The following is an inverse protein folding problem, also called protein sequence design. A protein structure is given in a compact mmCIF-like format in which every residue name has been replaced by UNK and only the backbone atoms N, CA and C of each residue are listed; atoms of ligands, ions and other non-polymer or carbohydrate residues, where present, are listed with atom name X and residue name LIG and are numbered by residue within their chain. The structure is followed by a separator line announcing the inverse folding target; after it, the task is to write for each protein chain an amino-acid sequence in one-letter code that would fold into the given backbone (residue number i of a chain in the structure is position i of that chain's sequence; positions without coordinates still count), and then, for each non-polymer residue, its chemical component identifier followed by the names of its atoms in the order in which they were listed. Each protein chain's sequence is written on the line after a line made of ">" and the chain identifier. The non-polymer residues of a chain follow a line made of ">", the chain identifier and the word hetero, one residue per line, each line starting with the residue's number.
data_IF_368213998569
#
_entry.id   IF_368213998569
#
_cell.length_a   1.000
_cell.length_b   1.000
_cell.length_c   1.000
_cell.angle_alpha   90.00
_cell.angle_beta   90.00
_cell.angle_gamma   90.00
#
_symmetry.space_group_name_H-M   'P 1'
#
loop_
_entity.id
_entity.type
_entity.pdbx_description
1 polymer ?
#
# COMPACT_ATOMS: atom_id res chain seq x y z
N UNK A 1 0.02 -14.49 -1.13
CA UNK A 1 -0.36 -14.33 -0.62
C UNK A 1 -0.21 -12.49 -0.18
N UNK A 2 -1.37 -11.59 -0.04
CA UNK A 2 -1.22 -10.77 0.74
C UNK A 2 -0.64 -10.67 2.27
N UNK A 3 0.39 -11.11 2.81
CA UNK A 3 0.65 -11.41 4.01
C UNK A 3 0.17 -9.82 4.46
N UNK A 4 -0.94 -9.88 4.72
CA UNK A 4 -1.89 -9.16 5.38
C UNK A 4 -2.29 -9.67 6.36
N UNK A 5 -1.60 -10.15 7.83
CA UNK A 5 -2.01 -10.52 8.87
C UNK A 5 -2.54 -9.39 9.36
N UNK A 6 -4.55 -9.79 9.41
CA UNK A 6 -5.15 -8.15 10.06
C UNK A 6 -5.08 -8.32 11.51
N UNK A 7 -4.28 -7.76 12.09
CA UNK A 7 -4.00 -7.56 13.78
C UNK A 7 -5.57 -6.87 13.88
N UNK A 8 -6.53 -7.65 14.81
CA UNK A 8 -7.41 -6.69 15.39
C UNK A 8 -7.83 -7.27 17.15
N UNK A 9 -8.49 -6.69 17.37
CA UNK A 9 -8.63 -6.40 18.82
C UNK A 9 -9.93 -7.29 19.16
N UNK A 10 -10.91 -6.75 18.63
CA UNK A 10 -12.32 -7.38 18.79
C UNK A 10 -12.45 -8.56 18.25
N UNK A 11 -13.69 -8.74 19.06
CA UNK A 11 -14.04 -10.62 18.98
C UNK A 11 -15.76 -10.66 17.64
N UNK A 12 -15.60 -9.61 17.39
CA UNK A 12 -17.04 -10.13 15.93
C UNK A 12 -16.15 -9.44 14.39
N UNK A 13 -15.91 -9.91 13.30
CA UNK A 13 -15.62 -10.46 12.04
C UNK A 13 -16.75 -10.54 11.45
N UNK A 14 -17.76 -9.41 11.00
CA UNK A 14 -18.47 -9.35 10.07
C UNK A 14 -17.98 -10.92 8.30
N UNK A 15 -17.99 -11.80 8.45
CA UNK A 15 -17.60 -12.45 7.46
C UNK A 15 -18.13 -12.97 6.05
N UNK A 16 -19.21 -11.85 5.97
CA UNK A 16 -20.23 -11.96 4.52
C UNK A 16 -19.91 -11.37 3.51
N UNK A 17 -18.69 -10.55 3.44
CA UNK A 17 -17.99 -9.84 2.52
C UNK A 17 -16.58 -10.55 1.55
N UNK A 18 -16.31 -11.56 2.43
CA UNK A 18 -14.89 -12.25 1.56
C UNK A 18 -15.22 -13.83 0.52
N UNK A 19 -15.82 -13.23 -0.49
CA UNK A 19 -16.09 -14.31 -1.80
C UNK A 19 -14.56 -14.85 -2.26
N UNK A 20 -13.22 -14.64 -2.24
CA UNK A 20 -12.78 -14.95 -3.15
C UNK A 20 -10.77 -15.24 -2.18
N UNK A 21 -10.79 -16.17 -1.41
CA UNK A 21 -9.08 -17.02 -0.95
C UNK A 21 -9.48 -17.37 0.50
N UNK A 22 -8.42 -18.14 0.92
CA UNK A 22 -8.33 -18.12 2.46
C UNK A 22 -7.29 -17.20 3.04
N UNK A 23 -7.92 -16.67 4.12
CA UNK A 23 -7.56 -15.93 5.27
C UNK A 23 -7.51 -16.36 6.09
N UNK A 24 -5.94 -16.40 6.70
CA UNK A 24 -5.62 -16.63 7.82
C UNK A 24 -5.72 -15.75 8.82
N UNK A 25 -6.18 -15.61 9.82
CA UNK A 25 -6.57 -14.42 10.85
C UNK A 25 -5.80 -14.86 12.50
N UNK A 26 -5.24 -14.25 12.55
CA UNK A 26 -4.52 -14.28 14.13
C UNK A 26 -5.04 -13.58 14.82
N UNK A 27 -5.79 -14.21 16.05
CA UNK A 27 -6.22 -13.06 17.18
C UNK A 27 -5.16 -12.66 17.92
N UNK A 28 -4.61 -11.67 17.46
CA UNK A 28 -3.79 -10.54 19.37
C UNK A 28 -3.92 -11.48 20.70
N UNK A 29 -5.02 -11.61 21.32
CA UNK A 29 -5.75 -11.91 21.99
C UNK A 29 -5.35 -13.51 22.88
N UNK A 30 -5.60 -14.08 21.96
CA UNK A 30 -5.20 -15.72 22.19
C UNK A 30 -4.18 -16.70 22.06
N UNK A 31 -3.20 -15.70 21.55
CA UNK A 31 -1.85 -16.06 21.14
C UNK A 31 -1.03 -16.48 22.94
N UNK A 32 -0.34 -18.05 22.65
CA UNK A 32 0.02 -18.49 23.75
C UNK A 32 1.65 -17.67 24.35
N UNK A 33 1.91 -16.80 25.00
CA UNK A 33 3.19 -16.70 25.52
C UNK A 33 4.14 -17.50 25.80
N UNK A 34 5.08 -17.63 24.70
CA UNK A 34 6.59 -18.44 24.96
C UNK A 34 6.90 -18.00 26.26
N UNK A 35 7.79 -19.12 27.00
CA UNK A 35 8.66 -18.94 28.07
C UNK A 35 9.77 -18.32 27.67
N UNK A 36 10.55 -17.75 28.79
CA UNK A 36 11.96 -17.18 28.32
C UNK A 36 12.94 -17.99 28.11
N UNK A 37 13.78 -18.03 26.65
CA UNK A 37 14.26 -18.98 26.13
C UNK A 37 15.74 -17.97 25.72
N UNK A 38 17.07 -18.91 25.99
CA UNK A 38 18.53 -18.48 25.61
C UNK A 38 18.73 -18.77 24.39
N UNK A 39 19.16 -17.37 23.61
CA UNK A 39 20.13 -18.50 22.38
C UNK A 39 21.83 -18.99 23.00
N UNK A 40 22.16 -20.07 21.99
CA UNK A 40 23.47 -20.25 21.93
C UNK A 40 24.16 -18.75 21.45
N UNK A 41 25.10 -18.32 22.63
CA UNK A 41 26.16 -17.52 22.35
C UNK A 41 26.91 -17.78 21.25
N UNK A 42 27.09 -18.22 20.06
CA UNK A 42 27.76 -18.39 18.63
C UNK A 42 27.80 -17.19 18.10
N UNK A 43 28.86 -16.95 17.23
CA UNK A 43 29.12 -15.81 16.42
C UNK A 43 28.62 -16.36 14.99
N UNK A 44 28.53 -17.90 15.14
CA UNK A 44 28.05 -18.43 13.51
C UNK A 44 26.33 -18.00 13.22
N UNK A 45 25.88 -17.78 14.70
CA UNK A 45 24.51 -17.58 14.35
C UNK A 45 23.69 -16.50 14.18
N UNK A 46 22.73 -15.74 13.76
CA UNK A 46 22.26 -14.80 14.46
C UNK A 46 20.24 -15.28 14.24
N UNK A 47 19.88 -14.67 15.21
CA UNK A 47 18.51 -15.08 15.63
C UNK A 47 17.97 -14.11 14.55
N UNK A 48 17.03 -14.96 14.09
CA UNK A 48 15.79 -14.38 12.88
C UNK A 48 14.87 -13.11 13.47
N UNK A 49 14.65 -13.15 14.43
CA UNK A 49 14.27 -11.88 15.56
C UNK A 49 14.65 -10.74 15.30
N UNK A 50 15.89 -10.82 15.60
CA UNK A 50 16.82 -9.54 15.45
C UNK A 50 17.08 -8.86 14.15
N UNK A 51 16.43 -9.75 12.83
CA UNK A 51 17.27 -8.96 11.78
C UNK A 51 15.35 -8.38 10.96
N UNK A 52 14.46 -8.37 11.69
CA UNK A 52 12.92 -7.86 11.75
C UNK A 52 12.51 -6.93 12.65
N UNK A 53 12.00 -5.76 11.91
CA UNK A 53 11.70 -4.50 12.24
C UNK A 53 10.54 -4.75 12.42
N UNK A 54 9.87 -4.79 13.91
CA UNK A 54 8.45 -4.90 14.42
C UNK A 54 7.85 -3.52 15.65
N UNK A 55 6.60 -4.06 15.75
CA UNK A 55 5.75 -3.60 16.66
C UNK A 55 5.67 -3.78 17.44
N UNK A 56 5.72 -3.52 18.95
CA UNK A 56 5.63 -4.58 20.21
C UNK A 56 4.70 -4.89 20.50
N UNK A 57 3.35 -4.00 19.96
CA UNK A 57 1.90 -5.36 20.04
C UNK A 57 1.98 -6.29 19.33
N UNK A 58 2.92 -6.89 17.98
CA UNK A 58 2.69 -8.23 17.37
C UNK A 58 4.07 -8.60 17.91
N UNK A 59 5.08 -8.63 19.28
CA UNK A 59 5.99 -9.46 19.51
C UNK A 59 5.58 -10.79 19.96
N UNK A 60 4.38 -10.98 20.55
CA UNK A 60 4.06 -11.81 21.39
C UNK A 60 3.88 -13.26 19.72
N UNK A 61 3.11 -12.52 19.12
CA UNK A 61 3.00 -13.37 17.71
C UNK A 61 4.08 -13.59 17.03
N UNK A 62 5.16 -12.55 16.89
CA UNK A 62 6.08 -12.95 15.80
C UNK A 62 6.93 -13.99 16.54
N UNK A 63 7.28 -13.75 18.08
CA UNK A 63 7.85 -14.75 19.36
C UNK A 63 7.75 -16.42 18.95
N UNK A 64 6.01 -16.45 18.77
CA UNK A 64 5.81 -17.82 18.09
C UNK A 64 6.47 -18.60 16.70
N UNK A 65 6.47 -17.10 15.91
CA UNK A 65 6.81 -17.94 14.65
C UNK A 65 8.46 -18.18 14.30
N UNK A 66 8.91 -16.98 14.61
CA UNK A 66 10.18 -16.78 14.59
C UNK A 66 11.42 -17.13 15.37
N UNK A 67 10.87 -17.16 16.44
CA UNK A 67 12.12 -17.60 17.46
C UNK A 67 12.91 -18.58 17.75
N UNK A 68 12.03 -19.52 17.30
CA UNK A 68 12.94 -20.84 17.12
C UNK A 68 13.49 -20.83 15.85
N UNK A 69 13.90 -19.99 14.59
CA UNK A 69 14.81 -20.13 14.02
C UNK A 69 15.97 -19.38 13.49
N UNK A 70 16.83 -19.83 13.11
CA UNK A 70 17.81 -19.03 13.33
C UNK A 70 18.83 -19.39 12.69
N UNK A 71 19.40 -18.12 11.78
CA UNK A 71 20.24 -17.94 10.63
C UNK A 71 21.33 -18.35 10.43
N UNK A 72 21.85 -18.95 9.96
CA UNK A 72 23.38 -19.73 9.95
C UNK A 72 24.16 -19.47 8.53
N UNK A 73 25.20 -19.18 8.98
CA UNK A 73 26.35 -19.01 7.74
C UNK A 73 26.69 -20.35 6.52
N UNK A 74 26.50 -21.74 7.22
CA UNK A 74 26.53 -22.67 6.58
C UNK A 74 25.93 -23.97 7.13
N UNK A 75 25.36 -24.54 6.24
CA UNK A 75 24.34 -25.66 6.10
C UNK A 75 25.13 -27.00 7.25
N UNK A 76 26.44 -26.94 7.09
CA UNK A 76 27.38 -27.75 8.19
C UNK A 76 27.02 -27.34 9.77
N UNK A 77 26.90 -26.03 9.95
CA UNK A 77 26.70 -25.81 11.17
C UNK A 77 25.63 -25.75 11.92
N UNK A 78 24.69 -26.21 10.72
CA UNK A 78 23.02 -26.75 11.49
C UNK A 78 22.93 -27.81 12.33
N UNK A 79 23.62 -29.22 12.20
CA UNK A 79 23.65 -29.78 12.55
C UNK A 79 23.63 -29.87 14.49
N UNK A 80 24.39 -29.31 15.15
CA UNK A 80 24.51 -28.45 16.68
C UNK A 80 23.29 -28.44 16.77
N UNK A 81 22.73 -27.51 16.12
CA UNK A 81 22.23 -26.76 16.53
C UNK A 81 19.93 -26.99 16.12
N UNK A 82 20.12 -28.38 15.42
CA UNK A 82 18.78 -29.06 15.48
C UNK A 82 18.59 -29.77 17.15
N UNK A 83 19.97 -30.61 17.62
CA UNK A 83 19.43 -30.93 18.78
C UNK A 83 19.28 -30.37 19.60
N UNK A 84 19.57 -29.13 19.79
CA UNK A 84 18.51 -28.05 20.42
C UNK A 84 17.44 -27.49 19.94
N UNK A 85 16.84 -28.29 19.33
CA UNK A 85 15.32 -27.82 18.79
C UNK A 85 15.01 -26.31 18.36
N UNK A 86 15.81 -25.89 17.55
CA UNK A 86 16.25 -24.76 16.41
C UNK A 86 15.69 -25.22 14.93
N UNK A 87 15.28 -24.63 14.50
CA UNK A 87 15.13 -24.53 13.04
C UNK A 87 15.94 -23.49 11.98
N UNK A 88 17.04 -24.08 11.31
CA UNK A 88 17.83 -23.24 10.82
C UNK A 88 17.87 -22.80 9.29
N UNK A 89 18.41 -21.60 9.12
CA UNK A 89 18.29 -21.25 7.45
C UNK A 89 19.13 -20.32 7.04
N UNK A 90 20.36 -20.88 5.92
CA UNK A 90 21.00 -19.89 5.39
C UNK A 90 20.69 -19.06 4.78
N UNK A 91 21.95 -17.94 4.37
CA UNK A 91 21.77 -16.94 3.83
C UNK A 91 21.23 -17.22 2.16
N UNK A 92 21.08 -18.60 1.41
CA UNK A 92 20.75 -18.70 0.30
C UNK A 92 19.36 -18.80 -0.04
N UNK A 93 18.27 -19.04 1.43
CA UNK A 93 17.33 -19.27 1.26
C UNK A 93 17.09 -20.91 1.82
N UNK A 94 17.83 -22.26 2.19
CA UNK A 94 17.38 -23.47 2.14
C UNK A 94 17.35 -23.06 4.00
N UNK A 95 16.16 -24.30 4.55
CA UNK A 95 15.34 -24.25 5.86
C UNK A 95 15.66 -25.46 6.09
N UNK A 96 15.99 -25.81 7.03
CA UNK A 96 15.85 -27.31 7.69
C UNK A 96 15.23 -27.20 9.21
N UNK A 97 14.25 -27.82 9.43
CA UNK A 97 13.46 -28.12 10.20
C UNK A 97 13.96 -28.74 11.45
N UNK A 98 13.95 -28.82 13.01
CA UNK A 98 13.99 -29.65 13.36
C UNK A 98 13.45 -30.86 13.42
N UNK A 99 12.34 -30.76 12.89
CA UNK A 99 11.70 -32.35 12.85
C UNK A 99 12.21 -32.80 11.66
N UNK A 100 13.98 -32.55 11.06
CA UNK A 100 14.73 -33.65 10.13
C UNK A 100 13.98 -33.71 8.53
N UNK A 101 13.14 -33.13 8.46
CA UNK A 101 12.66 -32.17 6.60
C UNK A 101 13.54 -30.95 6.52
N UNK A 102 13.88 -30.95 5.20
CA UNK A 102 14.69 -29.97 4.26
C UNK A 102 13.89 -29.20 3.16
N UNK A 103 14.10 -28.11 3.36
CA UNK A 103 13.91 -27.42 1.60
C UNK A 103 14.76 -26.72 1.40
N UNK A 104 15.02 -26.93 0.08
CA UNK A 104 16.09 -26.35 -0.98
C UNK A 104 15.67 -26.80 -2.32
N UNK A 105 16.85 -25.63 -2.65
CA UNK A 105 16.65 -25.81 -4.27
C UNK A 105 16.82 -25.07 -5.36
N UNK A 106 16.66 -24.66 -6.61
CA UNK A 106 16.82 -23.70 -7.03
C UNK A 106 15.90 -22.90 -7.72
N UNK A 107 15.43 -21.84 -7.11
CA UNK A 107 14.65 -20.61 -6.85
C UNK A 107 14.88 -20.07 -8.30
N UNK A 108 13.82 -20.49 -9.05
CA UNK A 108 13.90 -19.42 -10.67
C UNK A 108 13.59 -17.88 -10.66
N UNK A 109 13.33 -17.36 -9.20
CA UNK A 109 13.29 -15.96 -9.32
C UNK A 109 13.93 -15.50 -8.15
N UNK A 110 14.89 -14.64 -8.95
CA UNK A 110 15.89 -13.94 -8.07
C UNK A 110 15.38 -12.56 -6.98
N UNK A 111 14.53 -12.27 -6.73
CA UNK A 111 13.67 -11.62 -5.37
C UNK A 111 12.28 -12.16 -5.10
N UNK A 112 12.47 -12.20 -3.33
CA UNK A 112 11.35 -12.87 -2.76
C UNK A 112 10.20 -11.76 -2.44
N UNK A 113 9.31 -11.86 -2.22
CA UNK A 113 7.69 -11.30 -2.07
C UNK A 113 8.12 -10.05 -1.49
N UNK A 114 8.72 -10.02 -0.42
CA UNK A 114 9.39 -8.86 0.49
C UNK A 114 10.42 -7.38 -0.18
N UNK A 115 11.25 -8.10 -1.51
CA UNK A 115 12.09 -7.65 -2.00
C UNK A 115 11.37 -6.03 -2.52
N UNK A 116 10.26 -7.00 -3.49
CA UNK A 116 8.87 -6.20 -4.14
C UNK A 116 8.11 -5.44 -2.97
N UNK A 117 7.99 -5.93 -2.18
CA UNK A 117 7.30 -4.90 -0.99
C UNK A 117 7.99 -3.88 -0.53
N UNK A 118 9.32 -4.05 -0.34
CA UNK A 118 10.43 -2.94 0.08
C UNK A 118 10.33 -1.66 -0.85
N UNK A 119 10.64 -2.15 -2.23
CA UNK A 119 10.76 -1.43 -3.35
C UNK A 119 9.50 -0.73 -3.64
N UNK A 120 8.18 -1.51 -3.49
CA UNK A 120 7.07 -0.60 -3.64
C UNK A 120 6.42 0.46 -2.46
N UNK A 121 7.10 0.22 -1.10
CA UNK A 121 7.14 1.09 0.04
C UNK A 121 7.70 2.13 -0.34
N UNK A 122 9.31 1.92 -0.28
CA UNK A 122 10.12 2.98 -1.45
C UNK A 122 9.32 4.09 -2.24
N UNK A 123 8.96 3.13 -3.26
CA UNK A 123 8.04 4.15 -4.44
C UNK A 123 7.08 5.05 -3.84
N UNK A 124 5.87 4.35 -2.48
CA UNK A 124 5.01 5.35 -2.26
C UNK A 124 5.22 6.41 -1.40
N UNK A 125 6.56 6.05 -0.68
CA UNK A 125 7.15 7.15 -0.07
C UNK A 125 7.80 8.68 -0.83
N UNK A 126 8.63 7.96 -2.01
CA UNK A 126 9.12 9.01 -2.69
C UNK A 126 7.70 9.80 -3.55
N UNK A 127 6.49 9.05 -3.82
CA UNK A 127 5.63 9.29 -4.36
C UNK A 127 4.69 10.49 -3.26
N UNK A 128 4.68 10.13 -2.02
CA UNK A 128 4.27 11.47 -1.20
C UNK A 128 5.27 12.38 -1.01
N UNK A 129 6.08 12.07 -1.23
CA UNK A 129 7.09 13.52 -1.23
C UNK A 129 6.73 14.27 -1.94
N UNK A 130 6.80 13.59 -3.37
CA UNK A 130 6.70 14.63 -4.60
C UNK A 130 4.86 14.88 -4.72
N UNK A 131 3.94 14.44 -4.16
CA UNK A 131 2.68 15.30 -3.58
C UNK A 131 2.64 16.21 -3.21
N UNK A 132 3.22 16.18 -1.92
CA UNK A 132 3.49 17.17 -0.67
C UNK A 132 4.54 18.56 -1.60
N UNK A 133 5.58 18.31 -2.30
CA UNK A 133 6.21 19.21 -3.06
C UNK A 133 5.52 20.08 -4.09
N UNK A 134 4.18 19.13 -4.66
CA UNK A 134 3.39 19.75 -5.97
C UNK A 134 2.67 20.69 -5.01
N UNK A 135 2.03 20.29 -3.65
CA UNK A 135 0.96 21.32 -3.26
C UNK A 135 1.64 22.69 -2.56
N UNK A 136 2.99 22.78 -2.21
CA UNK A 136 3.67 23.41 -1.73
C UNK A 136 4.01 24.50 -3.12
N UNK A 137 4.37 24.06 -3.75
CA UNK A 137 4.78 25.00 -5.32
C UNK A 137 3.71 25.36 -5.88
N UNK A 138 2.09 24.84 -5.50
CA UNK A 138 0.89 25.21 -5.99
C UNK A 138 0.71 26.34 -5.38
N UNK A 139 0.95 26.42 -4.05
CA UNK A 139 0.29 27.48 -2.62
C UNK A 139 1.46 29.00 -3.37
N UNK A 140 2.88 28.18 -3.71
CA UNK A 140 3.22 29.65 -4.05
C UNK A 140 2.93 30.51 -5.53
N UNK A 141 2.48 29.91 -6.48
CA UNK A 141 1.83 30.18 -7.68
C UNK A 141 0.60 31.05 -7.47
N UNK A 142 -0.32 30.25 -6.18
CA UNK A 142 -1.62 31.00 -5.85
C UNK A 142 -1.15 32.51 -5.22
N UNK A 143 0.16 32.97 -4.22
CA UNK A 143 0.61 33.63 -3.91
C UNK A 143 0.67 34.83 -4.76
N UNK A 144 1.92 34.39 -5.91
CA UNK A 144 2.32 34.92 -6.94
C UNK A 144 1.06 35.76 -8.06
N UNK A 145 0.28 35.04 -7.79
CA UNK A 145 -0.82 35.31 -9.05
C UNK A 145 -1.87 36.25 -8.45
N UNK A 146 -1.89 36.32 -6.77
CA UNK A 146 -2.80 37.57 -6.03
C UNK A 146 -1.75 38.65 -5.82
N UNK A 147 -0.50 38.24 -5.97
CA UNK A 147 0.62 39.89 -6.14
C UNK A 147 0.24 40.44 -7.43
N UNK A 148 0.36 39.43 -8.31
CA UNK A 148 0.07 40.11 -9.95
C UNK A 148 -0.93 40.65 -10.31
N UNK A 149 -2.26 40.22 -9.49
CA UNK A 149 -3.84 40.59 -9.69
C UNK A 149 -3.18 42.25 -8.88
N UNK A 150 -3.11 42.31 -7.80
CA UNK A 150 -2.47 43.42 -6.78
C UNK A 150 -1.81 45.33 -7.69
N UNK A 151 -0.66 44.04 -8.45
CA UNK A 151 -0.20 45.07 -9.47
C UNK A 151 -0.47 45.78 -10.77
N UNK A 152 -1.38 44.49 -11.26
CA UNK A 152 -2.51 44.67 -12.31
C UNK A 152 -3.28 45.93 -11.91
N UNK A 153 -4.49 45.87 -10.96
CA UNK A 153 -5.02 46.94 -9.80
C UNK A 153 -4.65 48.30 -9.93
N UNK A 154 -3.16 48.15 -9.45
CA UNK A 154 -2.28 49.57 -9.28
C UNK A 154 -1.71 50.12 -10.37
N UNK A 155 -1.73 49.16 -11.57
CA UNK A 155 -1.76 49.37 -12.53
C UNK A 155 -2.97 49.51 -13.61
N UNK A 156 -4.03 49.57 -13.67
CA UNK A 156 -5.10 50.13 -13.97
C UNK A 156 -5.88 51.59 -13.36
N UNK A 157 -5.50 51.78 -12.29
CA UNK A 157 -5.91 53.04 -11.02
C UNK A 157 -4.95 54.26 -12.49
N UNK A 158 -3.47 53.97 -11.82
CA UNK A 158 -2.34 54.88 -12.49
C UNK A 158 -3.07 54.90 -14.04
N UNK A 159 -3.35 54.05 -14.49
CA UNK A 159 -3.94 53.86 -15.90
C UNK A 159 -4.95 55.04 -16.09
N UNK A 160 -5.89 54.93 -15.24
CA UNK A 160 -7.11 55.94 -15.17
C UNK A 160 -6.47 56.87 -14.18
N UNK A 161 -5.95 57.63 -14.02
CA UNK A 161 -5.31 59.04 -13.58
C UNK A 161 -4.72 59.55 -15.04
N UNK A 162 -3.62 58.88 -15.42
CA UNK A 162 -2.96 59.08 -16.29
C UNK A 162 -4.20 60.04 -17.82
N UNK A 163 -5.25 58.91 -17.75
CA UNK A 163 -5.70 59.32 -18.54
C UNK A 163 -6.58 60.61 -18.71
N UNK A 164 -7.15 60.55 -17.17
CA UNK A 164 -7.61 62.20 -16.71
C UNK A 164 -6.97 63.16 -16.80
N UNK A 165 -5.63 63.09 -16.65
CA UNK A 165 -4.48 64.43 -16.88
C UNK A 165 -4.39 64.37 -18.48
N UNK A 166 -4.56 63.66 -19.09
CA UNK A 166 -4.43 63.51 -20.52
C UNK A 166 -5.80 64.38 -21.43
N UNK A 167 -7.00 64.42 -20.59
CA UNK A 167 -7.79 64.81 -20.92
C UNK A 167 -8.26 66.15 -20.33
N UNK A 168 -7.50 66.68 -19.41
CA UNK A 168 -7.60 67.77 -18.88
C UNK A 168 -6.12 68.79 -19.53
N UNK A 169 -5.21 68.15 -20.20
CA UNK A 169 -4.51 68.63 -21.07
C UNK A 169 -4.94 68.92 -22.05
N UNK A 170 -5.41 67.96 -22.91
CA UNK A 170 -6.13 68.58 -24.02
C UNK A 170 -7.34 69.36 -24.28
N UNK A 171 -8.14 69.63 -22.64
CA UNK A 171 -9.11 70.34 -22.63
C UNK A 171 -8.70 72.25 -22.51
N UNK A 172 -7.74 72.23 -21.69
CA UNK A 172 -6.43 73.31 -21.82
C UNK A 172 -6.20 73.92 -23.24
N UNK A 173 -5.80 72.83 -23.39
CA UNK A 173 -4.58 72.88 -25.00
C UNK A 173 -5.80 73.46 -26.39
N UNK A 174 -7.10 73.08 -26.16
CA UNK A 174 -8.13 73.59 -26.82
C UNK A 174 -8.89 75.06 -26.36
N UNK A 175 -8.71 75.26 -24.87
CA UNK A 175 -9.33 76.80 -24.40
C UNK A 175 -8.13 77.70 -24.99
N UNK A 176 -6.54 77.49 -25.22
CA UNK A 176 -5.86 78.00 -25.81
C UNK A 176 -6.00 78.20 -27.09
N UNK A 177 -6.09 77.25 -27.81
CA UNK A 177 -6.52 77.73 -29.22
C UNK A 177 -7.77 78.13 -29.82
N UNK A 178 -8.74 78.30 -28.87
CA UNK A 178 -9.69 78.69 -28.83
C UNK A 178 -9.71 80.40 -28.59
N UNK A 179 -8.99 80.54 -27.93
CA UNK A 179 -8.10 81.94 -27.09
C UNK A 179 -7.28 82.56 -28.06
N UNK A 180 -6.45 81.94 -28.59
CA UNK A 180 -5.68 82.44 -29.90
C UNK A 180 -6.36 82.47 -30.88
N UNK A 181 -7.18 81.81 -31.75
CA UNK A 181 -8.21 82.09 -32.42
C UNK A 181 -9.30 83.84 -32.09
N UNK A 182 -9.62 84.11 -31.10
CA UNK A 182 -10.07 85.21 -30.06
C UNK A 182 -9.35 86.48 -30.38
N UNK A 183 -7.79 86.43 -30.05
CA UNK A 183 -7.00 86.99 -30.35
C UNK A 183 -7.19 87.79 -31.14
N UNK A 184 -6.64 86.36 -32.18
CA UNK A 184 -6.78 86.54 -33.93
C UNK A 184 -7.86 87.65 -34.49
N UNK A 185 -8.66 87.15 -34.40
CA UNK A 185 -9.67 88.15 -34.60
C UNK A 185 -9.97 89.32 -34.22
N UNK A 186 -9.89 89.80 -32.87
CA UNK A 186 -9.53 90.97 -32.19
C UNK A 186 -8.93 91.52 -32.98
N UNK A 187 -7.70 91.20 -33.10
CA UNK A 187 -6.58 91.85 -33.33
C UNK A 187 -7.03 92.27 -35.17
N UNK A 188 -7.59 91.29 -35.97
CA UNK A 188 -8.13 92.11 -37.07
C UNK A 188 -9.15 92.99 -36.46
N UNK A 189 -10.11 92.98 -36.15
CA UNK A 189 -11.05 94.38 -35.79
C UNK A 189 -10.21 95.63 -35.27
N UNK A 190 -9.33 95.65 -34.23
CA UNK A 190 -8.31 96.45 -34.07
C UNK A 190 -7.83 97.42 -35.20
N UNK A 191 -7.05 96.68 -36.32
CA UNK A 191 -6.52 96.73 -37.43
C UNK A 191 -7.66 97.41 -38.36
N UNK A 192 -8.85 97.09 -38.49
CA UNK A 192 -9.85 97.40 -39.35
C UNK A 192 -10.60 98.45 -38.46
N UNK A 193 -10.42 98.77 -37.60
CA UNK A 193 -11.00 100.27 -36.25
C UNK A 193 -9.71 101.51 -36.61
N UNK A 194 -8.45 100.47 -36.62
CA UNK A 194 -7.44 102.06 -36.70
C UNK A 194 -7.23 102.34 -38.21
N UNK A 195 -7.79 101.52 -39.26
CA UNK A 195 -7.67 102.03 -41.02
C UNK A 195 -8.75 102.87 -41.14
N UNK A 196 -10.01 102.94 -39.77
CA UNK A 196 -11.13 103.74 -40.10
C UNK A 196 -10.91 105.03 -39.76
N UNK A 197 -10.07 105.32 -38.27
CA UNK A 197 -10.21 106.46 -37.82
C UNK A 197 -8.86 106.95 -38.96
N UNK A 198 -8.09 106.68 -40.08
CA UNK A 198 -8.00 107.55 -40.58
C UNK A 198 -8.11 108.31 -41.94
N UNK A 199 -9.38 108.87 -41.44
CA UNK A 199 -10.11 109.54 -42.55
C UNK A 199 -10.05 111.05 -42.17
N UNK A 200 -9.36 111.38 -43.55
CA UNK A 200 -9.14 113.13 -43.42
C UNK A 200 -9.21 114.02 -42.50
N UNK A 201 -9.16 114.62 -42.05
CA UNK A 201 -9.42 116.03 -41.74
C UNK A 201 -9.39 117.09 -42.34
N UNK A 202 -10.51 117.71 -43.17
CA UNK A 202 -9.94 118.85 -44.19
C UNK A 202 -11.60 119.34 -44.13
N UNK A 203 -12.03 120.60 -44.52
CA UNK A 203 -11.84 122.17 -44.34
C UNK A 203 -12.91 122.90 -44.54
N UNK A 204 -13.22 123.58 -43.35
CA UNK A 204 -13.63 125.41 -44.14
C UNK A 204 -13.89 125.83 -42.82
N UNK A 205 -13.62 127.10 -42.56
CA UNK A 205 -13.47 128.37 -41.92
C UNK A 205 -14.95 129.13 -41.34
N UNK A 206 -15.08 129.21 -40.08
CA UNK A 206 -14.63 130.64 -39.59
C UNK A 206 -15.92 130.99 -38.18
N UNK A 207 -14.83 131.60 -37.77
CA UNK A 207 -14.89 132.40 -36.13
C UNK A 207 -13.96 132.18 -35.14
N UNK A 208 -13.29 132.83 -34.69
CA UNK A 208 -11.71 133.05 -33.79
C UNK A 208 -12.66 134.01 -32.91
N UNK A 209 -12.59 133.45 -31.72
CA UNK A 209 -11.95 134.05 -30.50
C UNK A 209 -11.87 132.55 -29.34
N UNK A 210 -13.31 131.99 -29.43
CA UNK A 210 -13.37 130.79 -28.49
C UNK A 210 -12.82 129.68 -28.59
N UNK A 211 -12.28 129.82 -29.44
CA UNK A 211 -11.58 128.09 -29.83
C UNK A 211 -10.19 128.21 -29.82
N UNK A 212 -9.54 128.86 -29.41
CA UNK A 212 -7.77 129.00 -28.75
C UNK A 212 -8.17 128.30 -27.49
N UNK A 213 -8.92 128.69 -26.49
CA UNK A 213 -8.80 128.28 -25.17
C UNK A 213 -9.77 126.58 -25.57
N UNK A 214 -10.46 126.86 -25.87
CA UNK A 214 -11.49 125.06 -26.04
C UNK A 214 -10.00 123.95 -26.68
N UNK A 215 -9.44 124.83 -27.47
CA UNK A 215 -8.63 123.93 -28.80
C UNK A 215 -7.21 123.22 -27.50
N UNK A 216 -6.94 124.46 -26.61
CA UNK A 216 -5.52 124.51 -25.45
C UNK A 216 -6.37 123.31 -24.57
N UNK A 217 -7.84 123.53 -24.07
CA UNK A 217 -7.93 122.26 -23.04
C UNK A 217 -8.12 120.65 -23.82
N UNK A 218 -8.50 121.15 -25.01
CA UNK A 218 -8.66 119.71 -25.79
C UNK A 218 -7.35 119.53 -26.39
N UNK A 219 -6.09 119.90 -26.49
CA UNK A 219 -5.25 119.48 -26.91
C UNK A 219 -4.37 118.84 -25.42
N UNK A 220 -4.79 119.54 -23.94
CA UNK A 220 -4.75 118.98 -22.61
C UNK A 220 -5.67 117.87 -22.75
N UNK A 221 -6.60 117.56 -22.83
CA UNK A 221 -7.26 116.48 -22.45
C UNK A 221 -6.50 115.35 -23.71
N UNK A 222 -6.25 115.71 -24.99
CA UNK A 222 -5.83 114.34 -25.79
C UNK A 222 -4.27 114.16 -25.45
N UNK A 223 -3.94 114.82 -24.78
CA UNK A 223 -2.55 114.62 -24.01
C UNK A 223 -2.82 113.56 -23.03
N UNK A 224 -3.53 114.03 -22.09
CA UNK A 224 -4.06 113.12 -20.88
C UNK A 224 -4.38 111.39 -21.38
N UNK A 225 -5.46 111.32 -22.46
CA UNK A 225 -6.64 110.51 -22.94
C UNK A 225 -4.91 109.80 -23.19
N UNK A 226 -3.90 110.17 -24.11
CA UNK A 226 -3.01 109.53 -24.57
C UNK A 226 -2.11 108.72 -23.30
N UNK A 227 -1.49 109.61 -22.54
CA UNK A 227 -0.99 109.02 -21.24
C UNK A 227 -1.99 107.84 -20.50
N UNK A 228 -3.54 108.36 -20.09
CA UNK A 228 -4.44 107.17 -20.09
C UNK A 228 -4.01 105.73 -20.93
N UNK A 229 -4.19 105.76 -22.02
CA UNK A 229 -4.48 105.11 -23.13
C UNK A 229 -2.73 104.11 -22.98
N UNK A 230 -1.80 105.10 -23.02
CA UNK A 230 -0.24 104.40 -22.92
C UNK A 230 -0.26 103.03 -21.76
N UNK A 231 -0.60 103.62 -20.20
CA UNK A 231 -0.91 102.87 -19.17
C UNK A 231 -1.84 101.46 -19.56
N UNK A 232 -3.11 101.97 -19.79
CA UNK A 232 -3.76 101.05 -20.42
C UNK A 232 -3.46 100.10 -20.89
N UNK A 233 -2.54 100.59 -22.08
CA UNK A 233 -1.81 99.02 -22.88
C UNK A 233 -0.70 98.52 -22.62
N UNK A 234 -0.03 99.79 -21.68
CA UNK A 234 0.98 98.22 -20.60
C UNK A 234 0.55 97.88 -19.47
N UNK A 235 -0.72 98.29 -18.49
CA UNK A 235 -1.33 97.61 -18.08
C UNK A 235 -1.82 96.45 -18.83
N UNK A 236 -2.38 96.11 -19.72
CA UNK A 236 -3.20 95.06 -20.87
C UNK A 236 -1.64 94.09 -21.23
N UNK A 237 -0.71 94.44 -21.84
CA UNK A 237 0.19 93.79 -21.99
C UNK A 237 0.50 92.83 -20.47
N UNK A 238 0.44 94.01 -19.71
CA UNK A 238 1.48 93.37 -18.17
C UNK A 238 0.26 92.36 -17.69
N UNK A 239 -1.10 92.00 -17.76
CA UNK A 239 -2.03 91.30 -17.39
C UNK A 239 -1.88 89.77 -18.51
N UNK A 240 -1.72 90.23 -20.05
CA UNK A 240 -1.17 89.23 -20.79
C UNK A 240 -0.82 88.41 -20.80
N UNK A 241 0.70 88.91 -20.06
CA UNK A 241 2.23 88.04 -19.93
C UNK A 241 1.75 87.28 -18.32
N UNK A 242 0.90 87.77 -17.55
CA UNK A 242 0.36 87.35 -16.53
C UNK A 242 0.06 85.76 -16.85
N UNK A 243 -1.12 86.16 -17.25
CA UNK A 243 -1.90 84.93 -18.18
C UNK A 243 -0.83 83.71 -18.80
N UNK A 244 -0.25 84.38 -19.61
CA UNK A 244 0.95 83.18 -20.13
C UNK A 244 1.62 82.49 -19.33
N UNK A 245 2.14 83.52 -18.20
CA UNK A 245 2.88 83.04 -17.33
C UNK A 245 2.35 81.90 -16.20
N UNK A 246 0.93 81.76 -15.83
CA UNK A 246 0.19 81.33 -15.11
C UNK A 246 -0.11 79.37 -15.83
N UNK A 247 -0.54 79.97 -17.27
CA UNK A 247 -0.82 78.86 -18.13
C UNK A 247 0.27 77.93 -18.61
N UNK A 248 1.58 78.26 -18.68
CA UNK A 248 2.81 78.15 -18.85
C UNK A 248 3.22 77.34 -17.25
N UNK A 249 3.13 77.74 -16.00
CA UNK A 249 3.14 77.34 -14.73
C UNK A 249 2.07 76.19 -14.66
N UNK A 250 0.75 75.77 -15.27
CA UNK A 250 -0.20 75.39 -14.96
C UNK A 250 0.28 74.05 -15.55
N UNK A 251 0.38 74.28 -16.63
CA UNK A 251 0.98 73.14 -17.88
C UNK A 251 1.91 72.22 -17.27
N UNK A 252 3.40 72.85 -17.04
CA UNK A 252 4.65 72.12 -16.31
C UNK A 252 4.46 71.43 -14.91
N UNK A 253 3.40 71.73 -14.31
CA UNK A 253 2.75 70.94 -13.12
C UNK A 253 2.73 69.79 -13.48
N UNK A 254 1.38 69.77 -14.48
CA UNK A 254 0.92 68.42 -15.27
C UNK A 254 1.67 67.88 -15.97
N UNK A 255 2.68 68.64 -16.55
CA UNK A 255 3.84 67.47 -16.88
C UNK A 255 4.57 66.88 -16.18
N UNK A 256 5.18 67.37 -14.93
CA UNK A 256 5.95 66.77 -14.12
C UNK A 256 5.05 65.79 -13.52
N UNK A 257 3.81 65.80 -12.97
CA UNK A 257 3.04 64.75 -12.49
C UNK A 257 2.82 63.64 -13.28
N UNK A 258 2.80 63.92 -14.70
CA UNK A 258 2.27 63.11 -15.85
C UNK A 258 3.79 61.79 -16.28
N UNK A 259 4.81 62.45 -16.08
CA UNK A 259 6.36 62.30 -15.92
C UNK A 259 6.56 61.16 -15.07
N UNK A 260 6.38 61.54 -13.62
CA UNK A 260 6.28 60.69 -12.41
C UNK A 260 5.57 59.33 -12.84
N UNK A 261 4.33 59.71 -12.81
CA UNK A 261 3.48 58.22 -13.37
C UNK A 261 3.68 57.52 -14.30
N UNK A 262 4.49 58.38 -15.61
CA UNK A 262 4.89 57.03 -16.64
C UNK A 262 6.21 56.30 -16.10
N UNK A 263 7.06 56.86 -15.20
CA UNK A 263 7.71 55.80 -14.21
C UNK A 263 7.55 54.94 -13.47
N UNK A 264 6.74 55.24 -12.66
CA UNK A 264 5.86 54.16 -11.71
C UNK A 264 5.22 53.30 -13.07
N UNK A 265 4.65 53.58 -13.81
CA UNK A 265 4.33 52.40 -14.84
C UNK A 265 5.21 51.54 -15.28
N UNK A 266 6.06 52.02 -15.72
CA UNK A 266 7.46 51.68 -16.08
C UNK A 266 7.92 50.55 -15.13
N UNK A 267 8.08 50.91 -14.30
CA UNK A 267 8.20 50.15 -12.62
C UNK A 267 7.74 48.79 -12.26
N UNK A 268 6.42 48.71 -13.07
CA UNK A 268 5.50 48.03 -11.96
C UNK A 268 5.23 47.38 -13.74
N UNK A 269 5.81 47.54 -14.80
CA UNK A 269 5.41 46.77 -16.22
C UNK A 269 7.15 45.82 -15.91
N UNK A 270 7.78 46.10 -15.68
CA UNK A 270 9.43 45.39 -15.30
C UNK A 270 9.07 44.44 -14.35
N UNK A 271 8.53 45.05 -12.91
CA UNK A 271 8.10 43.93 -11.77
C UNK A 271 7.01 43.18 -12.34
N UNK A 272 6.11 43.53 -13.31
CA UNK A 272 5.32 42.22 -13.74
C UNK A 272 6.15 41.26 -14.68
N UNK A 273 6.79 41.72 -15.62
CA UNK A 273 7.71 40.95 -16.58
C UNK A 273 8.47 39.90 -15.58
N UNK A 274 9.14 40.07 -14.31
CA UNK A 274 9.85 39.57 -13.67
C UNK A 274 9.06 38.51 -12.90
N UNK A 275 7.61 38.52 -12.28
CA UNK A 275 6.75 37.97 -11.61
C UNK A 275 6.87 36.45 -12.59
N UNK A 276 6.22 36.94 -14.00
CA UNK A 276 6.11 36.17 -14.81
C UNK A 276 6.88 35.09 -15.25
N UNK A 277 8.22 35.89 -15.40
CA UNK A 277 9.43 34.58 -15.74
C UNK A 277 9.51 33.75 -14.66
N UNK A 278 9.26 34.29 -13.29
CA UNK A 278 9.32 33.01 -12.20
C UNK A 278 8.41 32.34 -11.94
N UNK A 279 6.76 32.52 -11.98
CA UNK A 279 6.09 31.61 -12.57
C UNK A 279 5.89 30.87 -13.52
N UNK A 280 6.38 30.88 -14.50
CA UNK A 280 6.65 30.05 -15.84
C UNK A 280 7.56 28.83 -15.38
N UNK A 281 8.81 30.01 -14.22
CA UNK A 281 10.07 28.61 -14.42
C UNK A 281 9.35 27.59 -13.32
N UNK A 282 8.64 28.09 -12.39
CA UNK A 282 8.31 27.04 -11.31
C UNK A 282 6.54 26.45 -11.90
N UNK A 283 6.06 26.91 -12.82
CA UNK A 283 5.11 26.00 -13.87
C UNK A 283 6.25 24.61 -14.18
N UNK A 284 7.02 25.41 -15.25
CA UNK A 284 7.97 23.99 -15.90
C UNK A 284 8.41 23.27 -15.33
N UNK A 285 8.82 23.68 -13.37
CA UNK A 285 9.19 22.06 -12.42
C UNK A 285 8.13 21.40 -11.94
N UNK A 286 6.95 21.82 -11.69
CA UNK A 286 5.50 21.46 -11.43
C UNK A 286 5.56 20.31 -12.81
N UNK A 287 4.99 20.51 -13.94
CA UNK A 287 5.30 20.12 -14.94
C UNK A 287 6.35 18.44 -14.73
N UNK A 288 7.46 18.52 -14.59
CA UNK A 288 8.86 17.88 -14.88
C UNK A 288 7.77 16.92 -13.66
N UNK A 289 7.66 17.07 -11.99
CA UNK A 289 7.70 16.36 -11.03
C UNK A 289 6.21 15.81 -11.21
N UNK A 290 5.04 16.15 -11.89
CA UNK A 290 4.27 15.40 -12.81
C UNK A 290 4.38 14.26 -13.46
N UNK A 291 5.45 14.70 -14.00
CA UNK A 291 5.91 13.58 -15.34
C UNK A 291 6.41 12.37 -15.24
N UNK A 292 7.75 12.55 -13.38
CA UNK A 292 8.06 11.57 -12.71
C UNK A 292 7.10 10.78 -11.80
N UNK A 293 5.69 11.49 -11.44
CA UNK A 293 4.99 10.86 -10.87
C UNK A 293 4.11 10.11 -11.72
N UNK A 294 3.53 10.27 -12.67
CA UNK A 294 3.34 9.63 -13.71
C UNK A 294 4.23 8.06 -14.23
N UNK A 295 5.98 8.52 -14.34
CA UNK A 295 6.45 7.04 -14.20
C UNK A 295 6.54 6.37 -13.05
N UNK A 296 6.67 6.96 -11.71
CA UNK A 296 6.35 5.91 -10.68
C UNK A 296 5.29 5.24 -10.30
N UNK A 297 3.82 5.79 -10.84
CA UNK A 297 2.60 5.02 -10.75
C UNK A 297 2.43 4.22 -11.75
N UNK A 298 3.26 4.35 -13.03
CA UNK A 298 3.29 3.13 -13.79
C UNK A 298 4.03 1.76 -13.11
N UNK A 299 5.47 2.02 -12.21
CA UNK A 299 6.21 1.13 -11.86
C UNK A 299 5.76 0.65 -10.65
N UNK A 300 4.69 1.10 -9.97
CA UNK A 300 4.34 0.91 -8.63
C UNK A 300 3.28 -0.18 -9.40
N UNK A 301 2.42 -0.06 -10.14
CA UNK A 301 1.13 -1.02 -10.95
C UNK A 301 2.18 -2.01 -11.39
N UNK A 302 3.36 -1.94 -12.20
CA UNK A 302 4.02 -3.48 -12.90
C UNK A 302 4.34 -3.77 -11.71
N UNK A 303 4.75 -3.47 -10.71
CA UNK A 303 5.01 -4.26 -9.44
C UNK A 303 3.96 -5.02 -8.95
N UNK A 304 3.25 -4.02 -8.62
CA UNK A 304 1.37 -4.57 -7.84
C UNK A 304 1.52 -6.38 -8.83
N UNK A 305 1.26 -6.01 -10.30
CA UNK A 305 0.96 -6.97 -11.14
C UNK A 305 2.08 -8.52 -10.93
N UNK A 306 3.23 -8.15 -10.65
CA UNK A 306 3.93 -8.95 -10.50
C UNK A 306 3.80 -9.38 -8.98
N UNK A 307 3.58 -8.92 -7.89
CA UNK A 307 3.07 -9.18 -6.56
C UNK A 307 1.90 -10.26 -6.90
N UNK A 308 1.05 -9.82 -7.21
CA UNK A 308 0.10 -10.56 -8.07
C UNK A 308 0.13 -12.33 -8.78
N UNK A 309 0.97 -12.02 -9.56
CA UNK A 309 1.61 -12.93 -9.93
C UNK A 309 1.81 -14.21 -9.18
N UNK A 310 2.85 -14.09 -8.56
CA UNK A 310 4.14 -14.70 -7.40
C UNK A 310 2.75 -14.93 -6.90
N UNK A 311 2.01 -14.21 -5.89
CA UNK A 311 1.10 -14.19 -4.79
C UNK A 311 0.21 -16.04 -5.35
N UNK A 312 -0.22 -16.04 -7.17
CA UNK A 312 -0.98 -16.96 -7.16
C UNK A 312 -0.59 -18.01 -7.49
N UNK A 313 0.63 -17.98 -7.78
CA UNK A 313 1.71 -19.15 -7.66
C UNK A 313 1.99 -19.88 -6.43
N UNK A 314 1.84 -18.83 -5.51
CA UNK A 314 1.88 -19.77 -3.93
C UNK A 314 0.69 -19.94 -3.20
N UNK A 315 -0.43 -19.23 -4.00
CA UNK A 315 -1.35 -20.26 -3.21
C UNK A 315 -1.62 -21.73 -3.97
N UNK A 316 -1.16 -22.07 -5.57
CA UNK A 316 -0.84 -22.67 -6.07
C UNK A 316 -0.17 -24.03 -5.25
N UNK A 317 0.92 -23.83 -4.89
CA UNK A 317 1.91 -24.31 -4.08
C UNK A 317 1.00 -24.83 -2.46
N UNK A 318 0.75 -23.87 -1.98
CA UNK A 318 -0.19 -24.12 -0.72
C UNK A 318 -0.69 -25.21 -0.80
N UNK A 319 -2.01 -25.63 -1.41
CA UNK A 319 -2.98 -26.13 -1.85
C UNK A 319 -2.41 -27.64 -2.32
N UNK A 320 -1.34 -27.81 -3.23
CA UNK A 320 -0.41 -28.96 -3.72
C UNK A 320 -0.47 -29.26 -1.98
N UNK A 321 0.58 -28.79 -0.97
CA UNK A 321 1.08 -28.95 0.32
C UNK A 321 0.01 -29.59 1.24
N UNK A 322 -1.27 -28.98 1.14
CA UNK A 322 -2.23 -29.33 1.81
C UNK A 322 -3.29 -30.97 1.09
N UNK A 323 -2.89 -30.77 0.21
CA UNK A 323 -3.40 -31.89 -0.11
C UNK A 323 -2.27 -33.00 -0.19
N UNK A 324 -0.94 -33.18 -0.24
CA UNK A 324 0.21 -34.03 0.40
C UNK A 324 0.52 -34.15 1.85
N UNK A 325 -0.23 -33.31 2.60
CA UNK A 325 -0.64 -33.41 4.18
C UNK A 325 -1.81 -34.41 4.58
N UNK A 326 -2.62 -34.05 3.93
CA UNK A 326 -3.98 -35.15 4.23
C UNK A 326 -3.71 -36.43 3.39
N UNK A 327 -2.79 -36.71 2.31
CA UNK A 327 -2.51 -38.08 1.99
C UNK A 327 -1.09 -38.58 2.83
N UNK A 328 -0.77 -37.83 3.55
CA UNK A 328 0.16 -38.66 4.74
C UNK A 328 -0.39 -39.05 6.01
N UNK A 329 -1.81 -38.30 5.98
CA UNK A 329 -2.69 -38.55 7.15
C UNK A 329 -3.42 -40.08 7.07
N UNK A 330 -3.95 -40.06 5.89
CA UNK A 330 -4.22 -41.32 5.37
C UNK A 330 -3.62 -42.52 5.94
N UNK A 331 -1.88 -42.67 5.29
CA UNK A 331 -1.09 -43.98 6.29
C UNK A 331 -1.45 -44.45 7.18
N UNK A 332 -1.40 -45.95 7.40
CA UNK A 332 -1.55 -46.28 8.48
C UNK A 332 -0.10 -46.11 9.59
N UNK A 333 -1.48 -45.81 10.92
CA UNK A 333 -0.60 -45.05 12.10
C UNK A 333 0.35 -46.44 12.55
N UNK A 334 1.57 -46.05 12.44
CA UNK A 334 2.66 -47.40 12.47
C UNK A 334 3.70 -47.80 11.95
N UNK A 335 3.61 -47.20 10.43
CA UNK A 335 4.93 -47.22 9.35
C UNK A 335 5.60 -46.81 9.88
N UNK A 336 6.78 -46.83 10.62
CA UNK A 336 8.01 -46.94 10.95
C UNK A 336 8.42 -45.91 9.71
N UNK A 337 9.01 -44.47 9.46
CA UNK A 337 10.25 -44.22 8.72
C UNK A 337 10.95 -44.84 8.66
N UNK A 338 10.85 -45.96 7.27
CA UNK A 338 11.71 -46.96 6.91
C UNK A 338 13.38 -45.74 6.45
N UNK A 339 13.74 -45.42 7.29
CA UNK A 339 15.53 -45.09 7.34
C UNK A 339 16.20 -45.80 5.75
N UNK A 340 15.74 -47.03 5.79
CA UNK A 340 16.26 -47.50 4.59
C UNK A 340 15.86 -47.07 3.26
N UNK A 341 14.70 -45.98 3.04
CA UNK A 341 14.10 -45.62 1.70
C UNK A 341 14.42 -43.83 1.48
N UNK A 342 15.03 -43.56 2.98
CA UNK A 342 15.78 -42.17 2.99
C UNK A 342 16.78 -41.24 1.52
N UNK A 343 17.85 -42.43 1.55
CA UNK A 343 18.75 -42.41 0.25
C UNK A 343 18.72 -42.28 -0.94
N UNK A 344 17.33 -43.36 -1.49
CA UNK A 344 16.87 -43.56 -2.61
C UNK A 344 16.22 -42.35 -3.76
N UNK A 345 16.73 -41.79 -5.24
CA UNK A 345 16.61 -40.91 -5.65
C UNK A 345 14.69 -41.17 -6.10
N UNK A 346 13.80 -40.21 -6.59
CA UNK A 346 12.74 -39.90 -6.90
C UNK A 346 12.09 -41.04 -8.14
N UNK A 347 13.09 -40.93 -9.27
CA UNK A 347 12.96 -42.06 -10.13
C UNK A 347 13.11 -43.75 -9.76
N UNK A 348 13.82 -43.50 -8.85
CA UNK A 348 14.28 -45.63 -8.14
C UNK A 348 13.07 -45.73 -7.34
N UNK A 349 12.07 -44.54 -6.44
CA UNK A 349 11.27 -44.98 -5.87
C UNK A 349 9.91 -45.12 -6.28
N UNK A 350 9.71 -43.84 -7.62
CA UNK A 350 8.92 -44.44 -8.60
C UNK A 350 8.70 -45.83 -9.29
N UNK A 351 9.77 -46.33 -9.90
CA UNK A 351 9.84 -47.09 -10.41
C UNK A 351 9.70 -48.61 -9.15
N UNK A 352 9.97 -48.71 -7.90
CA UNK A 352 9.72 -49.55 -6.98
C UNK A 352 8.68 -49.90 -6.98
N UNK A 353 8.01 -48.68 -6.97
CA UNK A 353 6.42 -48.30 -6.67
C UNK A 353 5.60 -49.14 -7.14
N UNK A 354 5.80 -48.49 -8.63
CA UNK A 354 5.36 -49.64 -9.58
C UNK A 354 5.65 -50.86 -9.58
N UNK A 355 6.68 -51.39 -9.04
CA UNK A 355 6.91 -52.99 -9.13
C UNK A 355 5.86 -53.80 -7.56
N UNK A 356 6.16 -52.74 -6.72
CA UNK A 356 5.19 -53.12 -5.58
C UNK A 356 3.79 -53.23 -6.24
N UNK A 357 3.42 -52.14 -6.44
CA UNK A 357 1.84 -51.98 -6.73
C UNK A 357 1.33 -53.25 -8.23
N UNK A 358 2.64 -53.76 -8.81
CA UNK A 358 2.17 -54.70 -9.71
C UNK A 358 2.36 -56.29 -8.94
N UNK A 359 3.12 -56.37 -8.03
CA UNK A 359 3.02 -57.52 -7.01
C UNK A 359 2.05 -57.11 -6.58
N UNK A 360 1.30 -56.35 -5.68
CA UNK A 360 0.21 -56.47 -4.91
C UNK A 360 -1.34 -56.83 -5.88
N UNK A 361 -1.21 -56.40 -7.13
CA UNK A 361 -2.07 -56.87 -8.07
C UNK A 361 -2.35 -58.61 -7.72
N UNK A 362 -1.22 -59.13 -7.82
CA UNK A 362 -0.95 -60.59 -8.10
C UNK A 362 -1.71 -61.38 -6.65
N UNK A 363 -2.01 -60.62 -5.41
CA UNK A 363 -2.45 -61.15 -3.79
C UNK A 363 -3.98 -60.02 -4.15
N UNK A 364 -4.64 -59.89 -5.43
CA UNK A 364 -6.00 -59.15 -5.16
C UNK A 364 -7.13 -60.11 -4.59
N UNK A 365 -6.57 -61.47 -4.68
CA UNK A 365 -7.66 -62.43 -4.83
C UNK A 365 -7.85 -63.44 -3.30
N UNK A 366 -6.66 -62.77 -2.41
CA UNK A 366 -6.67 -63.68 -0.90
C UNK A 366 -7.56 -63.41 -0.10
N UNK A 367 -8.34 -64.82 0.64
CA UNK A 367 -8.74 -64.67 1.54
C UNK A 367 -8.46 -64.14 2.68
N UNK A 368 -8.95 -62.54 3.06
CA UNK A 368 -8.14 -62.26 4.25
C UNK A 368 -8.79 -62.77 5.37
N UNK A 369 -9.87 -63.51 5.62
CA UNK A 369 -10.55 -64.45 6.79
C UNK A 369 -9.56 -65.29 7.04
N UNK A 370 -8.80 -65.99 6.01
CA UNK A 370 -8.77 -67.48 6.33
C UNK A 370 -7.70 -67.92 7.81
N UNK A 371 -6.92 -66.67 8.07
CA UNK A 371 -5.91 -66.83 9.27
C UNK A 371 -7.08 -66.91 10.29
N UNK A 372 -8.12 -66.23 10.59
CA UNK A 372 -9.18 -66.38 11.31
C UNK A 372 -9.71 -67.47 11.64
N UNK A 373 -10.37 -68.44 9.87
CA UNK A 373 -10.39 -69.33 10.47
C UNK A 373 -10.51 -70.25 10.62
N UNK A 374 -8.85 -70.48 10.11
CA UNK A 374 -8.11 -71.82 10.41
C UNK A 374 -7.53 -71.66 12.03
N UNK A 375 -7.52 -70.40 12.56
CA UNK A 375 -7.54 -70.62 14.14
C UNK A 375 -9.04 -71.19 14.78
N UNK A 376 -9.78 -70.45 14.04
CA UNK A 376 -11.49 -71.35 14.84
C UNK A 376 -11.75 -72.73 14.53
N UNK A 377 -10.90 -73.70 13.41
CA UNK A 377 -11.08 -74.49 13.03
C UNK A 377 -9.61 -75.85 13.84
N UNK A 378 -8.85 -74.78 14.19
CA UNK A 378 -7.95 -75.41 15.25
C UNK A 378 -7.89 -75.51 16.48
N UNK A 379 -8.77 -74.72 16.92
CA UNK A 379 -9.29 -74.39 18.34
C UNK A 379 -10.60 -76.03 18.13
N UNK A 380 -11.41 -75.88 17.37
CA UNK A 380 -12.28 -76.96 17.52
C UNK A 380 -11.58 -78.67 17.20
N UNK A 381 -10.57 -78.37 16.39
CA UNK A 381 -9.74 -79.40 16.46
C UNK A 381 -9.19 -80.17 17.23
N UNK A 382 -8.81 -79.17 18.15
CA UNK A 382 -8.30 -79.67 19.71
C UNK A 382 -9.34 -79.85 20.66
N UNK A 383 -10.18 -79.27 20.69
CA UNK A 383 -11.15 -79.96 21.92
C UNK A 383 -11.78 -81.08 21.23
N UNK A 384 -12.04 -81.66 19.48
CA UNK A 384 -12.38 -82.58 19.10
C UNK A 384 -11.58 -83.87 19.80
N UNK A 385 -10.22 -83.17 19.77
CA UNK A 385 -8.85 -84.79 20.14
C UNK A 385 -8.97 -84.77 21.29
N UNK A 386 -9.42 -83.74 22.32
CA UNK A 386 -9.32 -84.00 23.70
C UNK A 386 -10.40 -85.13 24.06
N UNK A 387 -11.56 -84.25 23.61
CA UNK A 387 -12.84 -85.77 23.54
C UNK A 387 -12.42 -87.35 23.11
N UNK A 388 -11.62 -87.08 22.15
CA UNK A 388 -11.40 -88.44 21.50
C UNK A 388 -10.49 -89.17 22.44
N UNK A 389 -9.65 -88.95 23.36
CA UNK A 389 -8.46 -89.09 24.40
C UNK A 389 -9.38 -89.51 25.67
N UNK A 390 -10.68 -88.43 25.95
CA UNK A 390 -11.51 -88.83 27.06
C UNK A 390 -11.94 -90.63 26.79
N UNK A 391 -12.60 -90.56 25.37
CA UNK A 391 -13.68 -91.92 25.03
C UNK A 391 -12.59 -92.82 25.03
N UNK A 392 -11.41 -92.96 24.82
CA UNK A 392 -10.26 -93.95 24.42
C UNK A 392 -10.32 -94.22 26.00
N UNK A 393 -10.16 -93.50 26.60
CA UNK A 393 -9.31 -93.65 28.24
C UNK A 393 -10.82 -94.10 28.92
N UNK A 394 -12.38 -93.83 28.62
CA UNK A 394 -13.12 -94.67 29.12
C UNK A 394 -13.79 -96.10 28.69
N UNK A 395 -13.22 -96.08 27.15
CA UNK A 395 -13.03 -97.49 26.95
C UNK A 395 -12.65 -98.68 26.98
N UNK A 396 -11.21 -98.04 27.51
CA UNK A 396 -10.23 -99.12 28.16
C UNK A 396 -10.72 -98.91 29.68
N UNK A 397 -11.34 -98.43 30.62
CA UNK A 397 -11.72 -98.43 31.90
C UNK A 397 -13.02 -98.71 31.78
N UNK A 398 -13.55 -99.25 31.27
CA UNK A 398 -15.18 -100.11 30.70
C UNK A 398 -15.05 -101.40 30.31
N UNK A 399 -13.78 -101.89 29.18
CA UNK A 399 -12.86 -102.84 29.14
C UNK A 399 -12.08 -103.66 30.46
N UNK A 400 -11.64 -102.90 31.12
CA UNK A 400 -11.16 -103.20 32.65
C UNK A 400 -12.08 -103.78 33.18
N UNK A 401 -12.92 -102.89 33.32
CA UNK A 401 -14.62 -103.42 34.14
C UNK A 401 -15.05 -104.21 33.76
N UNK A 402 -15.34 -104.71 32.65
CA UNK A 402 -16.07 -105.80 32.35
C UNK A 402 -15.33 -107.20 32.43
N UNK A 403 -13.75 -107.35 31.96
CA UNK A 403 -12.53 -108.28 32.66
C UNK A 403 -13.04 -108.46 34.58
N UNK A 404 -12.65 -107.52 34.70
CA UNK A 404 -13.12 -108.19 36.86
C UNK A 404 -14.49 -108.32 36.87
N UNK A 405 -15.73 -108.25 36.36
CA UNK A 405 -16.96 -108.24 36.52
C UNK A 405 -16.84 -110.23 35.90
N UNK A 406 -16.62 -110.16 34.89
CA UNK A 406 -15.99 -111.72 34.32
C UNK A 406 -15.25 -112.68 35.12
N UNK A 407 -14.22 -112.07 36.04
CA UNK A 407 -13.55 -112.54 37.27
C UNK A 407 -14.33 -112.96 38.43
N UNK A 408 -15.21 -112.04 38.40
CA UNK A 408 -15.98 -112.26 39.77
C UNK A 408 -17.07 -113.21 39.36
N UNK A 409 -17.91 -113.23 38.45
CA UNK A 409 -18.96 -114.10 38.04
C UNK A 409 -18.25 -115.53 37.57
N UNK A 410 -17.05 -115.60 37.61
CA UNK A 410 -16.53 -116.73 37.30
C UNK A 410 -16.40 -117.43 38.73
N UNK A 411 -15.36 -116.81 39.78
CA UNK A 411 -14.95 -116.68 41.45
C UNK A 411 -16.88 -117.19 42.10
N UNK A 412 -17.77 -116.52 41.57
CA UNK A 412 -19.08 -117.10 42.12
C UNK A 412 -19.65 -118.36 41.70
N UNK A 413 -19.13 -118.73 40.63
CA UNK A 413 -19.45 -119.98 40.01
C UNK A 413 -19.04 -120.84 39.97
N UNK A 414 -17.51 -120.91 40.56
CA UNK A 414 -16.61 -121.81 41.02
C UNK A 414 -17.02 -121.76 43.02
N UNK A 415 -17.18 -120.93 43.28
CA UNK A 415 -18.43 -120.96 45.04
C UNK A 415 -19.21 -121.78 45.12
N UNK A 416 -20.36 -121.83 44.21
CA UNK A 416 -21.32 -122.02 44.15
C UNK A 416 -21.21 -123.58 43.48
N UNK A 417 -20.48 -124.39 42.48
CA UNK A 417 -20.05 -125.57 42.19
C UNK A 417 -19.33 -126.18 43.83
N UNK A 418 -18.50 -125.46 44.27
CA UNK A 418 -17.93 -126.08 45.63
C UNK A 418 -19.16 -126.23 46.81
N UNK A 419 -20.05 -125.64 46.92
CA UNK A 419 -21.38 -125.56 47.64
C UNK A 419 -21.83 -126.47 46.84
N UNK A 420 -22.94 -127.10 46.08
CA UNK A 420 -23.35 -127.81 45.39
C UNK A 420 -22.65 -128.99 45.37
N UNK A 421 -21.67 -129.19 45.23
CA UNK A 421 -20.61 -130.38 45.42
C UNK A 421 -20.41 -131.12 47.11
N UNK A 422 -20.40 -129.92 47.85
CA UNK A 422 -20.48 -130.26 49.30
C UNK A 422 -21.88 -130.45 49.68
N UNK A 423 -23.10 -130.02 49.53
CA UNK A 423 -24.30 -130.74 49.66
C UNK A 423 -24.37 -132.00 48.95
N UNK A 424 -24.08 -131.98 47.71
CA UNK A 424 -24.50 -133.51 46.98
C UNK A 424 -23.33 -134.43 47.69
N UNK A 425 -22.44 -134.35 48.17
CA UNK A 425 -21.49 -135.20 49.07
C UNK A 425 -22.46 -135.51 50.46
N UNK A 426 -23.03 -134.65 50.94
CA UNK A 426 -24.00 -134.50 52.16
C UNK A 426 -25.32 -135.57 51.92
N UNK A 427 -25.80 -135.41 50.56
CA UNK A 427 -26.96 -136.27 50.23
C UNK A 427 -27.03 -137.60 50.32
N UNK A 428 -25.37 -137.69 49.89
CA UNK A 428 -25.21 -139.34 49.01
C UNK A 428 -24.33 -139.97 50.68
N UNK A 429 -24.14 -139.06 51.33
CA UNK A 429 -23.64 -139.56 52.66
C UNK A 429 -24.94 -139.86 53.86
N UNK A 430 -26.34 -139.25 53.17
CA UNK A 430 -27.47 -139.50 54.26
C UNK A 430 -27.97 -140.54 53.38
N UNK A 431 -28.19 -140.76 51.98
CA UNK A 431 -28.80 -141.94 51.36
C UNK A 431 -27.43 -143.17 51.23
N UNK A 432 -26.84 -143.43 51.78
CA UNK A 432 -25.54 -144.33 52.29
C UNK A 432 -25.72 -144.89 53.37
N UNK A 433 -26.08 -144.26 54.71
CA UNK A 433 -26.80 -144.50 55.67
C UNK A 433 -27.66 -144.90 55.71
N UNK A 434 -28.76 -145.08 55.20
CA UNK A 434 -29.95 -145.60 54.84
C UNK A 434 -30.52 -146.75 54.15
N UNK A 435 -29.08 -147.04 53.82
CA UNK A 435 -29.03 -148.68 52.97
C UNK A 435 -27.33 -149.74 53.71
N UNK A 436 -27.56 -149.13 55.10
CA UNK A 436 -27.17 -150.23 55.78
C UNK A 436 -27.42 -150.37 57.39
#
# INVERSE_FOLDING_TARGET
>A
MNICHVFKKNKEFDFKDFFFGKLTIVPLLNIKKYSEFTYPNDKNIIPLINCVNYNSKIYEFLKNILFKTVIVKSLESCQNYLEDSYNCVNIEGDYLSNHGFMNGGYNKKKYGIYTIYNKLKELKEEEKKEKSTIEELTKKIEKIEDELIDIYDKKSTMLAQKNGCVTTLNSITNNIHANDENIRTTNEKIKHLKRSNNINPDESHNGVDDINSLNDEVKKLKEELNKIRNEYDDFKNKLELLYQKRNENDSNIYMEEYEDIEKEKIHYEQKIKQIKKEMESVKSNIDKILINEKKHKKKILDLCHQMNQINEELRILEGNEENIRKKKILLPQGIKEFEEYTNYDKQELCSKLKSITFELKKYSNVNEKAGDRLNMMMSDFNELKKRNEEINTSYKNIKEMIQHIGKKKDEALEATYIKINKYFSEYFSYTSKYYT
#
